data_IF_985425668119
#
_entry.id   IF_985425668119
#
_cell.length_a   1.000
_cell.length_b   1.000
_cell.length_c   1.000
_cell.angle_alpha   90.00
_cell.angle_beta   90.00
_cell.angle_gamma   90.00
#
_symmetry.space_group_name_H-M   'P 1'
#
loop_
_entity.id
_entity.type
_entity.pdbx_description
1 polymer ?
#
# COMPACT_ATOMS: atom_id res chain seq x y z
N UNK A 1 -14.10 -22.57 -2.11
CA UNK A 1 -12.85 -21.97 -2.26
C UNK A 1 -13.52 -21.05 -1.04
N UNK A 2 -13.95 -20.44 -0.90
CA UNK A 2 -14.08 -19.09 -0.33
C UNK A 2 -13.75 -19.59 1.27
N UNK A 3 -14.59 -20.78 1.64
CA UNK A 3 -14.58 -21.19 3.70
C UNK A 3 -13.24 -21.80 3.84
N UNK A 4 -12.04 -22.08 2.73
CA UNK A 4 -10.79 -22.12 3.35
C UNK A 4 -9.91 -20.94 3.34
N UNK A 5 -10.00 -20.06 2.36
CA UNK A 5 -9.73 -18.81 2.18
C UNK A 5 -9.95 -18.08 3.80
N UNK A 6 -11.31 -18.09 4.13
CA UNK A 6 -11.96 -17.37 4.88
C UNK A 6 -10.97 -18.04 6.79
N UNK A 7 -10.80 -19.37 6.41
CA UNK A 7 -10.18 -20.18 7.66
C UNK A 7 -8.84 -19.51 7.82
N UNK A 8 -8.40 -19.56 6.74
CA UNK A 8 -6.80 -19.08 6.25
C UNK A 8 -6.48 -17.86 6.97
N UNK A 9 -7.72 -16.63 6.64
CA UNK A 9 -6.84 -15.52 7.06
C UNK A 9 -7.51 -15.57 8.15
N UNK A 10 -8.27 -16.20 8.90
CA UNK A 10 -8.83 -16.09 10.49
C UNK A 10 -7.65 -16.55 10.90
N UNK A 11 -7.24 -17.53 10.68
CA UNK A 11 -6.01 -18.42 11.37
C UNK A 11 -4.52 -17.84 11.04
N UNK A 12 -4.63 -16.69 10.33
CA UNK A 12 -3.09 -15.83 9.88
C UNK A 12 -3.26 -14.74 11.51
N UNK A 13 -4.60 -14.04 11.27
CA UNK A 13 -5.03 -13.47 12.24
C UNK A 13 -4.74 -13.35 13.56
N UNK A 14 -4.91 -14.43 13.96
CA UNK A 14 -4.80 -15.14 15.34
C UNK A 14 -3.27 -15.44 15.34
N UNK A 15 -2.70 -15.91 14.53
CA UNK A 15 -0.80 -16.17 14.57
C UNK A 15 -0.29 -15.18 15.20
N UNK A 16 -0.67 -13.99 14.12
CA UNK A 16 -0.09 -12.56 14.36
C UNK A 16 -0.42 -11.75 15.57
N UNK A 17 -1.57 -12.21 15.98
CA UNK A 17 -1.90 -11.38 17.11
C UNK A 17 -1.07 -12.28 18.58
N UNK A 18 -1.25 -13.38 18.85
CA UNK A 18 -0.46 -14.46 19.28
C UNK A 18 1.12 -13.96 19.48
N UNK A 19 1.78 -13.85 18.11
CA UNK A 19 2.79 -13.63 17.62
C UNK A 19 3.15 -12.05 18.70
N UNK A 20 2.50 -11.02 18.09
CA UNK A 20 2.31 -9.72 18.56
C UNK A 20 2.35 -9.80 20.31
N UNK A 21 1.60 -10.65 20.69
CA UNK A 21 1.19 -10.24 22.32
C UNK A 21 2.44 -11.19 23.13
N UNK A 22 3.12 -11.90 22.63
CA UNK A 22 4.16 -13.15 23.11
C UNK A 22 5.10 -11.82 22.92
N UNK A 23 5.75 -11.31 21.45
CA UNK A 23 6.74 -10.04 21.50
C UNK A 23 6.49 -9.10 22.42
N UNK A 24 5.36 -8.46 22.34
CA UNK A 24 5.24 -7.11 23.24
C UNK A 24 5.46 -7.57 24.82
N UNK A 25 5.28 -8.46 24.97
CA UNK A 25 5.45 -9.15 26.74
C UNK A 25 7.29 -9.25 26.34
N UNK A 26 8.21 -9.98 25.80
CA UNK A 26 9.31 -10.22 25.91
C UNK A 26 10.55 -9.17 26.12
N UNK A 27 9.70 -8.10 24.90
CA UNK A 27 10.44 -6.52 24.65
C UNK A 27 10.44 -5.33 25.55
N UNK A 28 9.05 -5.55 26.95
CA UNK A 28 8.49 -4.89 27.44
C UNK A 28 8.70 -3.39 26.64
N UNK A 29 7.86 -3.61 25.27
CA UNK A 29 7.16 -2.32 24.67
C UNK A 29 5.98 -3.14 23.74
N UNK A 30 5.38 -2.22 23.20
CA UNK A 30 4.52 -2.32 22.24
C UNK A 30 4.70 -2.38 20.74
N UNK A 31 4.64 -3.36 20.46
CA UNK A 31 5.27 -4.01 18.83
C UNK A 31 4.21 -3.72 17.96
N UNK A 32 3.95 -2.95 17.25
CA UNK A 32 3.10 -2.49 16.46
C UNK A 32 3.23 -3.00 15.08
N UNK A 33 2.95 -3.75 14.23
CA UNK A 33 3.27 -3.68 12.72
C UNK A 33 2.79 -2.23 12.11
N UNK A 34 3.80 -1.62 11.55
CA UNK A 34 3.99 -0.85 10.25
C UNK A 34 3.92 1.04 11.63
N UNK A 35 4.60 0.41 12.86
CA UNK A 35 5.50 1.57 13.58
C UNK A 35 4.68 3.11 13.71
N UNK A 36 3.15 2.77 13.26
CA UNK A 36 2.48 4.23 13.24
C UNK A 36 2.34 4.94 11.92
N UNK A 37 2.78 4.08 10.88
CA UNK A 37 2.63 4.51 9.44
C UNK A 37 1.63 3.95 9.02
N UNK A 38 0.98 3.19 9.24
CA UNK A 38 -0.27 2.58 8.92
C UNK A 38 -1.29 3.55 8.72
N UNK A 39 -1.50 4.32 9.33
CA UNK A 39 -2.80 5.29 8.69
C UNK A 39 -2.63 6.49 7.79
N UNK A 40 -0.72 6.62 7.31
CA UNK A 40 -0.50 7.06 6.45
C UNK A 40 -0.55 6.39 4.74
N UNK A 41 0.12 5.46 5.26
CA UNK A 41 -0.75 4.30 4.00
C UNK A 41 -1.77 4.02 3.94
N UNK A 42 -2.87 4.00 4.31
CA UNK A 42 -4.23 3.80 4.68
C UNK A 42 -4.93 5.10 3.77
N UNK A 43 -4.07 6.71 4.05
CA UNK A 43 -4.49 7.71 3.26
C UNK A 43 -4.03 7.78 2.38
N UNK A 44 -2.77 7.46 1.88
CA UNK A 44 -1.93 7.36 0.40
C UNK A 44 -3.11 6.42 -0.17
N UNK A 45 -3.44 5.28 0.16
CA UNK A 45 -3.89 4.30 -0.53
C UNK A 45 -5.62 4.68 -1.05
N UNK A 46 -5.73 5.51 0.06
CA UNK A 46 -7.30 5.93 -0.33
C UNK A 46 -7.34 6.93 -1.43
N UNK A 47 -6.61 8.08 -1.81
CA UNK A 47 -6.19 8.80 -2.26
C UNK A 47 -6.30 8.63 -3.78
N UNK A 48 -5.12 7.33 -3.79
CA UNK A 48 -5.02 6.73 -4.81
C UNK A 48 -6.05 5.58 -5.44
N UNK A 49 -6.78 5.31 -4.71
CA UNK A 49 -7.92 4.74 -4.77
C UNK A 49 -9.24 5.48 -5.44
N UNK A 50 -9.41 7.29 -5.06
CA UNK A 50 -10.28 7.82 -5.48
C UNK A 50 -9.54 8.80 -7.40
N UNK A 51 -8.43 8.17 -7.50
CA UNK A 51 -7.63 8.79 -8.79
C UNK A 51 -7.50 7.22 -9.48
N UNK A 52 -7.95 6.09 -9.06
CA UNK A 52 -8.18 4.85 -9.78
C UNK A 52 -9.73 5.21 -10.43
N UNK A 53 -10.51 5.45 -9.88
CA UNK A 53 -12.02 5.59 -9.83
C UNK A 53 -11.98 6.54 -10.91
N UNK A 54 -11.54 7.88 -10.77
CA UNK A 54 -11.59 8.77 -11.61
C UNK A 54 -10.82 8.53 -12.92
N UNK A 55 -9.34 7.61 -13.11
CA UNK A 55 -9.09 6.97 -14.07
C UNK A 55 -9.70 6.26 -15.41
N UNK A 56 -10.61 5.66 -14.67
CA UNK A 56 -12.30 4.87 -14.93
C UNK A 56 -12.45 5.34 -15.74
N UNK A 57 -12.74 6.35 -15.00
CA UNK A 57 -13.53 7.68 -16.70
C UNK A 57 -12.65 8.04 -18.00
N UNK A 58 -11.62 8.56 -18.04
CA UNK A 58 -10.65 8.57 -18.87
C UNK A 58 -10.04 7.37 -19.49
N UNK A 59 -10.22 6.75 -19.33
CA UNK A 59 -9.98 5.33 -20.00
C UNK A 59 -10.76 4.55 -20.59
N UNK A 60 -12.61 4.98 -19.89
CA UNK A 60 -13.46 4.04 -20.64
C UNK A 60 -13.68 4.37 -22.24
N UNK A 61 -14.22 3.07 -22.78
CA UNK A 61 -13.96 2.98 -24.44
C UNK A 61 -11.99 2.80 -24.95
N UNK A 62 -11.26 2.52 -24.24
CA UNK A 62 -10.10 2.44 -24.48
C UNK A 62 -9.82 1.11 -24.61
N UNK A 63 -9.05 0.60 -25.64
CA UNK A 63 -8.76 -1.12 -25.78
C UNK A 63 -8.09 -1.19 -23.77
N UNK A 64 -7.70 -2.57 -23.65
CA UNK A 64 -7.29 -3.01 -22.30
C UNK A 64 -6.05 -2.51 -21.80
N UNK A 65 -5.24 -3.09 -22.79
CA UNK A 65 -3.63 -2.24 -23.49
C UNK A 65 -3.11 -0.81 -22.72
N UNK A 66 -3.38 0.03 -23.50
CA UNK A 66 -3.53 1.52 -23.28
C UNK A 66 -3.79 1.66 -22.27
N UNK A 67 -5.10 1.73 -21.83
CA UNK A 67 -5.87 1.91 -20.55
C UNK A 67 -5.33 1.41 -19.45
N UNK A 68 -4.65 0.51 -19.73
CA UNK A 68 -3.86 0.23 -18.43
C UNK A 68 -2.61 0.62 -18.46
N UNK A 69 -1.81 1.01 -19.44
CA UNK A 69 -0.77 1.80 -19.68
C UNK A 69 -0.68 3.29 -18.98
N UNK A 70 -1.69 3.97 -19.42
CA UNK A 70 -2.42 5.09 -18.72
C UNK A 70 -2.74 5.28 -17.25
N UNK A 71 -3.60 4.09 -16.95
CA UNK A 71 -4.44 4.26 -15.14
C UNK A 71 -3.49 3.52 -14.14
N UNK A 72 -2.51 2.22 -14.68
CA UNK A 72 -0.87 2.27 -13.62
C UNK A 72 -0.37 3.42 -13.36
N UNK A 73 0.26 4.22 -14.12
CA UNK A 73 1.36 5.11 -13.91
C UNK A 73 0.84 6.29 -13.08
N UNK A 74 -0.75 6.43 -13.28
CA UNK A 74 -1.33 7.63 -12.51
C UNK A 74 -1.71 7.13 -11.18
N UNK A 75 -2.43 5.96 -11.11
CA UNK A 75 -2.37 5.45 -9.78
C UNK A 75 -1.59 5.43 -8.66
N UNK A 76 -0.34 4.57 -9.67
CA UNK A 76 1.14 4.51 -9.14
C UNK A 76 1.68 5.89 -8.69
N UNK A 77 1.81 6.67 -9.22
CA UNK A 77 2.26 8.03 -9.08
C UNK A 77 1.55 9.07 -7.79
N UNK A 78 0.03 8.57 -8.10
CA UNK A 78 -0.58 9.26 -6.89
C UNK A 78 -0.52 8.90 -5.65
N UNK A 79 -0.41 7.22 -5.34
CA UNK A 79 0.20 6.46 -4.46
C UNK A 79 1.39 6.89 -3.90
N UNK A 80 2.27 6.91 -4.98
CA UNK A 80 3.97 7.01 -4.16
C UNK A 80 4.00 8.90 -3.62
N UNK A 81 3.45 9.43 -4.31
CA UNK A 81 3.59 10.94 -4.25
C UNK A 81 3.02 11.56 -2.88
N UNK A 82 1.75 10.83 -2.72
CA UNK A 82 0.94 11.04 -1.19
C UNK A 82 1.74 10.31 -0.11
N UNK A 83 2.16 9.08 -0.63
CA UNK A 83 2.83 8.15 0.53
C UNK A 83 4.01 9.05 1.05
N UNK A 84 4.92 9.63 -0.40
CA UNK A 84 6.55 10.07 0.17
C UNK A 84 6.05 11.42 1.05
N UNK A 85 5.06 11.86 0.28
CA UNK A 85 4.71 13.68 1.30
C UNK A 85 4.03 13.32 2.65
N UNK A 86 3.43 12.25 2.80
CA UNK A 86 3.31 12.23 4.20
C UNK A 86 4.32 11.09 5.18
N UNK A 87 5.54 11.38 4.38
CA UNK A 87 6.77 10.51 5.15
C UNK A 87 6.58 9.14 5.32
N UNK A 88 5.98 8.67 4.15
CA UNK A 88 6.14 7.15 4.95
C UNK A 88 7.47 6.44 4.28
N UNK A 89 8.66 5.84 5.05
CA UNK A 89 9.90 5.52 5.15
C UNK A 89 9.88 4.67 3.82
N UNK A 90 9.72 3.98 3.16
CA UNK A 90 9.47 3.11 2.33
C UNK A 90 9.24 3.63 0.91
N UNK A 91 8.22 4.61 1.22
CA UNK A 91 7.93 5.38 -0.30
C UNK A 91 8.93 6.39 -0.89
N UNK A 92 9.42 7.14 0.35
CA UNK A 92 10.38 8.23 0.13
C UNK A 92 11.73 7.10 -0.44
N UNK A 93 12.06 5.78 0.03
CA UNK A 93 13.23 5.01 -0.53
C UNK A 93 12.89 4.85 -1.51
N UNK A 94 12.07 4.30 -2.17
CA UNK A 94 11.27 4.26 -3.72
C UNK A 94 11.43 5.49 -4.83
N UNK A 95 10.90 6.14 -3.82
CA UNK A 95 10.56 7.77 -4.93
C UNK A 95 12.33 8.11 -5.29
N UNK A 96 13.36 7.74 -4.20
CA UNK A 96 14.84 8.19 -4.19
C UNK A 96 15.07 7.22 -5.03
N UNK A 97 15.29 5.95 -5.50
CA UNK A 97 15.42 5.65 -6.30
C UNK A 97 15.14 5.46 -7.64
N UNK A 98 13.87 5.84 -7.69
CA UNK A 98 13.32 5.80 -9.28
C UNK A 98 13.93 7.75 -9.61
N UNK A 99 14.35 7.96 -8.88
CA UNK A 99 14.56 9.66 -9.06
C UNK A 99 16.48 9.50 -9.41
N UNK A 100 17.26 8.86 -8.92
CA UNK A 100 18.58 8.16 -9.20
C UNK A 100 18.60 7.36 -10.34
N UNK A 101 17.45 6.61 -10.87
CA UNK A 101 17.81 5.74 -12.01
C UNK A 101 17.07 6.70 -13.18
N UNK A 102 16.05 7.56 -13.14
CA UNK A 102 15.84 8.51 -13.84
C UNK A 102 17.00 9.61 -14.87
N UNK A 103 17.76 10.76 -13.27
CA UNK A 103 18.37 11.25 -13.52
C UNK A 103 20.05 10.92 -14.19
N UNK A 104 19.76 9.79 -14.45
CA UNK A 104 21.06 9.23 -15.49
C UNK A 104 20.97 9.01 -16.70
#
# INVERSE_FOLDING_TARGET
AVGLSAAAGASAWIEYQLLRRTLSRRLDRDVRAGGGELPRILTAAAVAGVVAVGARFIVAGWHPLPGAAVALPLTGAAYLTTAAGLGVGEAQAMVRTVRRRIGR
#
